data_IF_412936884619
#
_entry.id   IF_412936884619
#
_cell.length_a   1.000
_cell.length_b   1.000
_cell.length_c   1.000
_cell.angle_alpha   90.00
_cell.angle_beta   90.00
_cell.angle_gamma   90.00
#
_symmetry.space_group_name_H-M   'P 1'
#
loop_
_entity.id
_entity.type
_entity.pdbx_description
1 polymer ?
#
# COMPACT_ATOMS: atom_id res chain seq x y z
N UNK A 1 9.10 -14.99 0.18
CA UNK A 1 10.01 -13.84 0.23
C UNK A 1 11.40 -14.11 0.80
N UNK A 2 12.58 -14.00 -0.56
CA UNK A 2 13.79 -14.22 -0.69
C UNK A 2 14.78 -13.76 0.18
N UNK A 3 14.36 -12.44 -0.10
CA UNK A 3 15.87 -11.45 1.04
C UNK A 3 15.64 -11.38 2.10
N UNK A 4 16.54 -10.90 2.95
CA UNK A 4 16.49 -10.66 4.66
C UNK A 4 15.86 -9.47 5.02
N UNK A 5 15.94 -8.22 4.16
CA UNK A 5 15.52 -7.60 4.20
C UNK A 5 13.46 -7.67 4.18
N UNK A 6 13.45 -7.76 3.03
CA UNK A 6 11.84 -8.48 3.04
C UNK A 6 11.43 -9.01 3.81
N UNK A 7 11.58 -10.33 4.38
CA UNK A 7 11.70 -11.22 5.66
C UNK A 7 11.52 -10.24 7.13
N UNK A 8 12.28 -8.82 7.20
CA UNK A 8 12.25 -8.01 8.08
C UNK A 8 11.28 -6.86 8.39
N UNK A 9 10.86 -6.57 6.68
CA UNK A 9 10.26 -5.20 7.10
C UNK A 9 8.62 -5.69 6.19
N UNK A 10 8.35 -6.32 6.01
CA UNK A 10 6.91 -7.01 5.58
C UNK A 10 6.44 -8.42 6.60
N UNK A 11 5.59 -8.68 7.16
CA UNK A 11 4.53 -9.73 7.80
C UNK A 11 4.03 -10.53 7.09
N UNK A 12 3.72 -10.54 5.84
CA UNK A 12 3.09 -11.55 4.77
C UNK A 12 2.47 -13.05 5.26
N UNK A 13 1.55 -12.79 5.07
CA UNK A 13 0.75 -14.57 5.57
C UNK A 13 0.06 -14.88 4.32
N UNK A 14 -0.24 -15.86 3.69
CA UNK A 14 -0.34 -16.55 3.13
C UNK A 14 -1.64 -15.64 2.16
N UNK A 15 -2.38 -15.59 3.03
CA UNK A 15 -4.14 -14.94 2.99
C UNK A 15 -3.82 -13.38 3.28
N UNK A 16 -2.96 -12.47 2.88
CA UNK A 16 -2.30 -11.17 2.24
C UNK A 16 -2.67 -11.52 0.82
N UNK A 17 -2.64 -12.40 0.21
CA UNK A 17 -2.65 -12.31 -1.27
C UNK A 17 -4.05 -13.04 -1.95
N UNK A 18 -3.52 -14.30 -1.43
CA UNK A 18 -4.70 -15.50 -1.56
C UNK A 18 -5.38 -15.30 -0.55
N UNK A 19 -6.79 -14.57 -1.33
CA UNK A 19 -8.10 -14.53 -0.80
C UNK A 19 -8.87 -15.91 -0.92
N UNK A 20 -9.69 -15.97 0.45
CA UNK A 20 -11.04 -17.09 0.38
C UNK A 20 -11.54 -16.23 -0.87
N UNK A 21 -12.83 -17.23 -1.71
CA UNK A 21 -14.00 -16.44 -1.92
C UNK A 21 -14.94 -16.26 -0.75
N UNK A 22 -16.03 -15.62 -1.22
CA UNK A 22 -17.61 -15.57 -0.28
C UNK A 22 -17.87 -16.87 -0.05
N UNK A 23 -17.98 -17.53 0.53
CA UNK A 23 -18.66 -18.65 1.27
C UNK A 23 -19.62 -18.47 0.09
N UNK A 24 -20.12 -17.50 -0.22
CA UNK A 24 -21.82 -17.81 -1.02
C UNK A 24 -21.12 -17.68 -2.86
N UNK A 25 -20.17 -17.14 -2.94
CA UNK A 25 -19.36 -16.98 -4.09
C UNK A 25 -19.04 -18.48 -4.56
N UNK A 26 -19.91 -19.37 -5.10
CA UNK A 26 -19.74 -20.68 -5.99
C UNK A 26 -19.21 -21.92 -5.30
N UNK A 27 -20.17 -21.88 -4.20
CA UNK A 27 -19.22 -23.61 -3.54
C UNK A 27 -20.25 -24.49 -4.43
N UNK A 28 -18.99 -25.15 -4.90
CA UNK A 28 -19.31 -26.28 -5.45
C UNK A 28 -20.93 -27.29 -5.38
N UNK A 29 -21.63 -27.47 -5.76
CA UNK A 29 -22.83 -27.90 -5.29
C UNK A 29 -24.30 -26.96 -4.73
N UNK A 30 -23.78 -26.08 -4.98
CA UNK A 30 -24.72 -24.75 -4.59
C UNK A 30 -26.54 -24.26 -5.92
N UNK A 31 -25.69 -25.42 -6.63
CA UNK A 31 -26.59 -25.10 -7.85
C UNK A 31 -26.78 -26.51 -9.18
N UNK A 32 -27.95 -26.74 -9.32
CA UNK A 32 -27.79 -28.04 -10.41
C UNK A 32 -26.95 -28.90 -11.17
N UNK A 33 -26.36 -27.29 -11.76
CA UNK A 33 -25.19 -27.50 -13.13
C UNK A 33 -23.61 -27.06 -12.23
N UNK A 34 -23.87 -26.95 -11.38
CA UNK A 34 -22.13 -27.20 -10.45
C UNK A 34 -21.34 -27.98 -10.51
N UNK A 35 -19.86 -28.24 -10.92
CA UNK A 35 -18.97 -29.32 -11.36
C UNK A 35 -19.00 -29.68 -9.58
N UNK A 36 -19.26 -30.83 -9.35
CA UNK A 36 -19.67 -31.40 -7.71
C UNK A 36 -17.86 -31.51 -6.99
N UNK A 37 -16.67 -31.49 -7.77
CA UNK A 37 -15.47 -31.93 -7.16
C UNK A 37 -14.34 -30.66 -7.54
N UNK A 38 -15.17 -29.64 -7.81
CA UNK A 38 -14.64 -27.93 -8.26
C UNK A 38 -13.74 -27.74 -6.70
N UNK A 39 -12.75 -27.85 -6.67
CA UNK A 39 -11.74 -27.06 -5.39
C UNK A 39 -12.15 -25.83 -5.22
N UNK A 40 -12.87 -24.96 -5.00
CA UNK A 40 -12.77 -23.54 -4.96
C UNK A 40 -11.18 -22.98 -4.69
N UNK A 41 -10.07 -22.75 -5.47
CA UNK A 41 -8.96 -21.84 -5.40
C UNK A 41 -9.06 -20.42 -4.30
N UNK A 42 -8.12 -20.26 -3.63
CA UNK A 42 -8.02 -19.09 -3.40
C UNK A 42 -7.57 -18.13 -4.75
N UNK A 43 -9.16 -17.08 -5.01
CA UNK A 43 -8.32 -16.07 -5.93
C UNK A 43 -7.67 -15.24 -5.30
N UNK A 44 -6.90 -14.40 -5.85
CA UNK A 44 -5.82 -12.87 -5.95
C UNK A 44 -6.91 -12.00 -6.41
N UNK A 45 -7.25 -11.08 -5.85
CA UNK A 45 -7.34 -9.58 -5.78
C UNK A 45 -6.05 -9.11 -6.36
N UNK A 46 -6.23 -8.47 -7.90
CA UNK A 46 -5.15 -8.25 -8.33
C UNK A 46 -4.59 -6.75 -7.77
N UNK A 47 -5.43 -6.36 -6.83
CA UNK A 47 -5.06 -4.71 -6.06
C UNK A 47 -4.21 -4.93 -4.99
N UNK A 48 -4.13 -6.18 -4.46
CA UNK A 48 -3.14 -6.50 -3.63
C UNK A 48 -1.83 -6.19 -4.28
N UNK A 49 -1.50 -6.59 -4.96
CA UNK A 49 -0.47 -6.19 -6.19
C UNK A 49 0.32 -4.99 -6.16
N UNK A 50 -0.66 -3.89 -6.59
CA UNK A 50 -0.79 -2.48 -6.42
C UNK A 50 -0.47 -1.95 -5.61
N UNK A 51 -0.55 -2.55 -4.23
CA UNK A 51 -0.07 -2.25 -2.89
C UNK A 51 1.29 -1.72 -2.58
N UNK A 52 2.02 -3.01 -3.42
CA UNK A 52 3.66 -2.66 -3.50
C UNK A 52 4.41 -2.77 -4.61
N UNK A 53 3.26 -2.46 -5.64
CA UNK A 53 3.65 -2.42 -7.15
C UNK A 53 3.55 -1.32 -8.27
N UNK A 54 2.41 -0.75 -7.41
CA UNK A 54 2.32 0.54 -8.19
C UNK A 54 3.25 1.57 -8.07
N UNK A 55 2.74 2.31 -9.23
CA UNK A 55 3.97 3.43 -9.32
C UNK A 55 3.86 4.93 -8.17
N UNK A 56 4.73 5.30 -8.23
CA UNK A 56 4.97 6.74 -7.41
C UNK A 56 4.23 7.48 -7.54
N UNK A 57 2.82 8.13 -6.99
CA UNK A 57 2.21 9.07 -7.54
C UNK A 57 2.35 10.67 -6.97
N UNK A 58 3.80 11.13 -7.31
CA UNK A 58 3.66 12.19 -7.09
C UNK A 58 3.18 13.55 -7.61
N UNK A 59 1.79 13.57 -8.55
CA UNK A 59 1.56 14.40 -8.86
C UNK A 59 0.24 14.71 -8.03
N UNK A 60 0.17 13.81 -6.92
CA UNK A 60 -0.97 14.17 -5.97
C UNK A 60 -0.34 15.10 -4.76
N UNK A 61 1.20 14.51 -4.52
CA UNK A 61 2.36 15.09 -3.10
C UNK A 61 2.35 16.73 -3.65
N UNK A 62 1.73 18.12 -2.08
CA UNK A 62 2.08 18.40 -3.08
C UNK A 62 3.73 19.21 -2.46
N UNK A 63 3.93 19.98 -3.35
CA UNK A 63 5.90 20.37 -3.45
C UNK A 63 6.74 19.78 -3.91
N UNK A 64 6.02 18.29 -4.98
CA UNK A 64 7.20 17.76 -5.60
C UNK A 64 6.67 17.71 -7.42
N UNK A 65 7.97 17.97 -8.06
CA UNK A 65 7.63 18.60 -9.40
C UNK A 65 8.33 17.26 -10.51
N UNK A 66 8.29 16.38 -9.55
CA UNK A 66 8.64 14.89 -10.75
C UNK A 66 9.08 13.68 -9.52
N UNK A 67 8.99 12.72 -10.14
CA UNK A 67 9.38 11.29 -9.62
C UNK A 67 10.57 11.40 -8.39
N UNK A 68 10.52 10.63 -7.71
CA UNK A 68 11.83 10.86 -6.46
C UNK A 68 12.72 10.68 -7.05
N UNK A 69 13.60 9.63 -7.80
CA UNK A 69 14.73 9.92 -8.54
C UNK A 69 15.16 11.15 -9.10
N UNK A 70 14.16 12.39 -9.61
CA UNK A 70 14.70 13.63 -10.07
C UNK A 70 14.58 14.56 -9.10
N UNK A 71 13.68 14.58 -7.91
CA UNK A 71 13.74 15.31 -6.94
C UNK A 71 14.42 15.28 -5.51
N UNK A 72 15.18 13.74 -5.51
CA UNK A 72 15.54 13.35 -4.22
C UNK A 72 16.66 14.22 -4.03
N UNK A 73 17.50 14.88 -4.35
CA UNK A 73 18.42 15.95 -3.90
C UNK A 73 18.02 16.91 -3.25
N UNK A 74 16.83 17.66 -4.02
CA UNK A 74 16.41 18.99 -4.04
C UNK A 74 15.76 18.38 -2.40
N UNK A 75 15.45 17.14 -1.43
CA UNK A 75 14.94 17.15 -0.42
C UNK A 75 16.25 16.34 0.17
N UNK A 76 17.48 16.49 0.06
CA UNK A 76 18.63 15.89 0.62
C UNK A 76 18.15 14.82 1.33
N UNK A 77 17.75 13.82 -0.36
CA UNK A 77 17.36 12.56 -0.16
C UNK A 77 16.32 12.24 0.79
N UNK A 78 15.60 12.97 1.45
CA UNK A 78 14.77 12.29 2.81
C UNK A 78 13.42 12.80 2.89
N UNK A 79 13.08 11.14 2.69
CA UNK A 79 11.42 11.26 2.59
C UNK A 79 10.35 12.01 4.30
N UNK A 80 11.13 12.09 5.24
CA UNK A 80 10.86 12.13 6.57
C UNK A 80 10.61 13.40 6.85
N UNK A 81 11.41 14.63 6.04
CA UNK A 81 11.41 16.07 6.20
C UNK A 81 9.57 16.08 5.90
N UNK A 82 9.17 15.91 5.31
CA UNK A 82 7.83 16.04 4.42
C UNK A 82 7.04 15.08 5.28
N UNK A 83 7.46 13.82 5.43
CA UNK A 83 6.12 12.75 6.05
C UNK A 83 5.82 12.94 7.75
N UNK A 84 6.80 13.49 8.28
CA UNK A 84 6.35 13.76 9.95
C UNK A 84 5.41 14.81 10.32
N UNK A 85 5.32 15.45 9.13
CA UNK A 85 4.29 16.69 9.74
C UNK A 85 3.03 16.06 8.98
N UNK A 86 2.93 15.49 7.98
CA UNK A 86 1.99 15.67 6.81
C UNK A 86 1.23 13.93 7.51
N UNK A 87 1.92 12.99 8.17
CA UNK A 87 1.83 11.42 8.07
C UNK A 87 2.83 11.12 9.50
N UNK A 88 1.48 11.39 10.52
CA UNK A 88 2.33 10.96 12.07
C UNK A 88 2.01 9.72 12.10
N UNK A 89 1.00 9.06 11.63
CA UNK A 89 0.80 7.00 11.86
C UNK A 89 1.10 6.40 10.58
N UNK A 90 2.09 5.73 10.52
CA UNK A 90 2.77 5.40 9.24
C UNK A 90 2.48 3.92 9.63
N UNK A 91 2.56 2.88 8.17
CA UNK A 91 2.72 1.05 8.53
C UNK A 91 2.12 0.73 9.59
N UNK A 92 0.67 1.14 9.88
CA UNK A 92 -0.17 0.25 11.38
C UNK A 92 -0.72 -0.74 10.25
N UNK A 93 -0.16 -1.45 9.49
CA UNK A 93 -0.96 -2.36 8.70
C UNK A 93 -0.35 -4.12 9.15
N UNK A 94 -1.16 -4.65 9.25
CA UNK A 94 -0.50 -5.97 9.91
C UNK A 94 -0.06 -7.02 9.55
N UNK A 95 0.30 -7.06 7.98
CA UNK A 95 1.15 -7.71 6.88
C UNK A 95 2.63 -7.04 7.01
N UNK A 96 2.70 -5.61 7.48
CA UNK A 96 4.01 -4.87 7.47
C UNK A 96 4.63 -4.46 9.29
N UNK A 97 5.86 -4.30 8.80
CA UNK A 97 6.00 -4.17 10.33
C UNK A 97 6.89 -3.17 10.19
N UNK A 98 6.07 -2.11 11.12
CA UNK A 98 6.30 -0.71 11.38
C UNK A 98 7.66 -0.46 12.21
N UNK A 99 8.11 -1.14 13.02
CA UNK A 99 9.19 -0.09 13.57
C UNK A 99 10.49 -0.23 13.00
N UNK A 100 10.73 -1.74 12.05
CA UNK A 100 11.77 -1.98 11.50
C UNK A 100 11.81 -1.08 10.02
N UNK A 101 10.53 -0.88 9.72
CA UNK A 101 10.50 0.25 8.15
C UNK A 101 10.77 1.61 8.64
N UNK A 102 10.46 2.12 9.99
CA UNK A 102 10.92 3.35 10.23
C UNK A 102 12.44 3.50 10.68
N UNK A 103 12.73 2.29 11.41
CA UNK A 103 14.31 2.31 11.46
C UNK A 103 15.06 2.29 10.45
N UNK A 104 14.58 1.85 9.51
CA UNK A 104 15.48 1.44 8.10
C UNK A 104 15.23 2.87 7.32
N UNK A 105 13.76 3.28 7.48
CA UNK A 105 13.55 4.69 6.25
C UNK A 105 14.70 6.05 6.97
N UNK A 106 14.95 5.65 8.52
CA UNK A 106 16.02 6.81 9.30
C UNK A 106 17.12 6.94 8.65
N UNK A 107 17.71 5.48 8.14
CA UNK A 107 19.15 5.30 7.97
C UNK A 107 19.13 5.22 6.56
N UNK A 108 18.34 5.49 5.52
CA UNK A 108 18.72 5.47 3.90
C UNK A 108 17.07 5.40 3.51
N UNK A 109 16.52 6.63 2.82
CA UNK A 109 15.06 7.28 1.91
C UNK A 109 15.41 6.14 0.68
N UNK A 110 16.23 5.82 0.28
CA UNK A 110 15.75 4.14 -1.05
C UNK A 110 14.96 3.29 -0.20
N UNK A 111 15.05 2.69 0.99
CA UNK A 111 14.18 1.89 1.72
C UNK A 111 12.53 2.32 1.70
N UNK A 112 12.71 4.19 2.09
CA UNK A 112 10.82 4.36 1.51
C UNK A 112 10.66 3.96 0.26
N UNK A 113 11.41 4.75 -0.77
CA UNK A 113 11.20 4.61 -2.44
C UNK A 113 10.84 3.30 -2.71
N UNK A 114 11.95 2.03 -2.59
CA UNK A 114 11.49 0.84 -2.90
C UNK A 114 10.11 0.25 -2.39
N UNK A 115 9.55 0.67 -1.76
CA UNK A 115 7.82 0.73 -1.31
C UNK A 115 7.52 1.16 -2.19
N UNK A 116 7.55 2.72 -2.08
CA UNK A 116 6.25 3.91 -2.72
C UNK A 116 6.35 3.90 -4.11
N UNK A 117 7.33 3.12 -5.22
CA UNK A 117 7.33 3.01 -6.47
C UNK A 117 8.55 2.91 -7.13
N UNK A 118 9.64 2.65 -6.53
CA UNK A 118 10.65 2.23 -7.30
C UNK A 118 10.96 1.12 -7.76
N UNK A 119 9.97 0.35 -7.21
CA UNK A 119 9.87 -0.76 -8.23
C UNK A 119 8.30 -1.36 -8.75
N UNK A 120 7.83 -0.36 -9.09
CA UNK A 120 6.52 -0.04 -9.92
C UNK A 120 6.67 -1.38 -10.88
N UNK A 121 5.56 -2.12 -10.94
CA UNK A 121 5.10 -3.26 -11.97
C UNK A 121 4.19 -2.61 -13.03
N UNK A 122 3.49 -2.29 -12.03
CA UNK A 122 2.20 -1.16 -13.03
C UNK A 122 2.16 0.15 -13.23
N UNK A 123 1.44 0.16 -14.34
CA UNK A 123 2.12 2.24 -14.86
C UNK A 123 0.65 2.78 -13.61
N UNK A 124 -0.25 2.31 -12.81
CA UNK A 124 -1.04 3.21 -12.38
C UNK A 124 -0.14 3.04 -10.79
N UNK A 125 -1.04 4.12 -10.04
CA UNK A 125 -0.59 4.33 -8.34
C UNK A 125 -1.84 3.41 -8.13
N UNK A 126 -1.26 3.10 -6.62
CA UNK A 126 -2.13 2.36 -5.67
C UNK A 126 -3.04 3.90 -4.84
N UNK A 127 -4.18 3.70 -5.11
CA UNK A 127 -4.70 4.96 -3.84
C UNK A 127 -4.91 4.55 -2.39
N UNK A 128 -3.91 4.40 -2.29
CA UNK A 128 -3.41 4.28 -0.17
C UNK A 128 -4.75 5.90 -0.01
N UNK A 129 -4.97 4.95 1.63
CA UNK A 129 -5.46 5.50 2.59
C UNK A 129 -5.45 7.23 2.44
N UNK A 130 -6.24 8.00 3.08
CA UNK A 130 -6.11 9.04 2.98
C UNK A 130 -7.28 9.62 4.84
N UNK A 131 -6.12 9.55 5.77
CA UNK A 131 -6.31 10.18 6.86
C UNK A 131 -6.83 11.69 6.23
N UNK A 132 -7.36 12.55 7.10
CA UNK A 132 -7.55 13.97 6.92
C UNK A 132 -6.19 14.47 7.57
N UNK A 133 -5.75 15.29 7.04
CA UNK A 133 -4.40 16.01 7.96
C UNK A 133 -4.73 17.39 8.78
N UNK A 134 -5.51 17.03 10.00
CA UNK A 134 -5.95 17.49 11.32
C UNK A 134 -5.30 19.12 11.33
N UNK A 135 -4.10 19.30 10.91
CA UNK A 135 -3.01 20.62 11.13
C UNK A 135 -3.41 21.47 10.12
N UNK A 136 -2.85 21.00 8.85
CA UNK A 136 -2.55 21.35 7.47
C UNK A 136 -3.57 21.38 6.52
N UNK A 137 -4.99 20.12 6.66
CA UNK A 137 -5.90 20.82 5.42
C UNK A 137 -6.80 21.39 6.50
N UNK A 138 -6.72 22.84 6.29
CA UNK A 138 -7.97 23.92 6.44
C UNK A 138 -8.86 23.89 4.79
N UNK A 139 -9.17 23.26 4.55
CA UNK A 139 -9.68 23.73 2.95
C UNK A 139 -11.11 22.41 2.33
N UNK A 140 -11.52 22.79 1.22
CA UNK A 140 -12.03 21.90 0.54
C UNK A 140 -10.89 20.55 0.02
N UNK A 141 -11.47 19.67 0.23
CA UNK A 141 -10.94 18.50 -0.20
C UNK A 141 -10.32 18.68 -1.55
N UNK A 142 -9.33 18.68 -2.12
CA UNK A 142 -8.83 18.44 -3.65
C UNK A 142 -9.69 17.07 -4.33
N UNK A 143 -9.53 17.87 -5.50
CA UNK A 143 -10.57 16.25 -6.51
C UNK A 143 -9.87 15.13 -6.89
N UNK A 144 -8.43 15.17 -6.50
CA UNK A 144 -7.39 13.71 -6.51
C UNK A 144 -8.46 12.88 -5.53
N UNK A 145 -8.67 13.21 -4.56
CA UNK A 145 -9.27 12.96 -2.88
C UNK A 145 -10.77 12.72 -2.62
N UNK A 146 -11.42 13.45 -3.37
CA UNK A 146 -13.43 12.52 -3.46
C UNK A 146 -13.16 11.39 -3.14
N UNK A 147 -12.46 10.51 -3.53
CA UNK A 147 -12.70 9.28 -4.25
C UNK A 147 -11.89 8.13 -3.07
N UNK A 148 -11.22 8.68 -2.05
CA UNK A 148 -10.10 8.15 -1.64
C UNK A 148 -10.56 7.60 -0.69
N UNK A 149 -10.32 5.99 -0.07
CA UNK A 149 -10.67 5.73 1.24
C UNK A 149 -10.11 6.27 2.44
N UNK A 150 -11.00 6.44 3.49
CA UNK A 150 -10.41 7.61 4.69
C UNK A 150 -9.60 6.37 5.48
N UNK A 151 -9.90 5.35 5.50
CA UNK A 151 -9.85 4.09 6.46
C UNK A 151 -9.17 2.73 5.33
N UNK A 152 -8.14 1.88 6.17
CA UNK A 152 -8.05 0.82 5.85
C UNK A 152 -9.40 -0.29 5.88
N UNK A 153 -9.02 -1.06 5.22
CA UNK A 153 -9.67 -2.41 5.06
C UNK A 153 -9.54 -3.49 6.17
N UNK A 154 -10.55 -3.39 7.28
CA UNK A 154 -10.13 -4.28 8.31
C UNK A 154 -9.70 -5.43 8.78
N UNK A 155 -9.55 -5.89 7.54
CA UNK A 155 -8.69 -7.63 6.97
C UNK A 155 -7.09 -6.67 7.01
N UNK A 156 -6.73 -5.41 7.22
CA UNK A 156 -5.62 -5.14 7.02
C UNK A 156 -5.07 -4.21 8.48
N UNK A 157 -5.79 -3.62 9.16
CA UNK A 157 -5.79 -3.53 10.34
C UNK A 157 -5.07 -3.89 11.44
N UNK A 158 -4.69 -3.38 12.44
CA UNK A 158 -4.18 -4.37 13.50
C UNK A 158 -5.07 -4.52 14.36
#
# INVERSE_FOLDING_TARGET
MVTSTAKRLMKFKCNTCHQGHDPKDEASGTTDTTQKDLVLRKAVNPDICLMCHGKFDYKVMAGLTGDWPEVADTFNGDCVTCHKEFRTKRHKLNFLNEQEIEKAGEKDSNTCYGCHGGRAWYAIAYPYVRRPWLKRMPGALPEWAKDRPTEYTKRFTK
#
